data_IF_629028824561
#
_entry.id   IF_629028824561
#
_cell.length_a   1.000
_cell.length_b   1.000
_cell.length_c   1.000
_cell.angle_alpha   90.00
_cell.angle_beta   90.00
_cell.angle_gamma   90.00
#
_symmetry.space_group_name_H-M   'P 1'
#
loop_
_entity.id
_entity.type
_entity.pdbx_description
1 polymer ?
#
# COMPACT_ATOMS: atom_id res chain seq x y z
N UNK A 1 -13.14 16.73 0.99
CA UNK A 1 -13.37 15.51 1.53
C UNK A 1 -12.58 14.37 0.93
N UNK A 2 -11.81 13.68 2.02
CA UNK A 2 -11.13 12.14 1.39
C UNK A 2 -11.72 10.92 1.53
N UNK A 3 -13.43 11.21 0.35
CA UNK A 3 -13.84 9.65 0.81
C UNK A 3 -13.41 8.36 0.77
N UNK A 4 -12.45 7.64 1.86
CA UNK A 4 -11.57 6.73 1.41
C UNK A 4 -13.00 5.36 1.18
N UNK A 5 -13.48 5.74 0.12
CA UNK A 5 -14.66 4.27 -0.33
C UNK A 5 -13.91 3.94 -1.45
N UNK A 6 -13.90 2.07 -0.94
CA UNK A 6 -13.38 1.29 -2.07
C UNK A 6 -14.20 1.73 -3.54
N UNK A 7 -13.10 1.51 -4.31
CA UNK A 7 -13.25 1.74 -5.65
C UNK A 7 -13.94 0.63 -6.38
N UNK A 8 -13.81 -0.70 -5.64
CA UNK A 8 -14.01 -1.48 -6.20
C UNK A 8 -16.05 -1.99 -6.45
N UNK A 9 -16.46 -2.78 -7.83
CA UNK A 9 -17.41 -2.62 -8.10
C UNK A 9 -17.98 -3.94 -7.23
N UNK A 10 -19.01 -3.29 -7.00
CA UNK A 10 -20.07 -4.07 -5.90
C UNK A 10 -20.14 -5.58 -5.97
N UNK A 11 -20.39 -6.07 -7.42
CA UNK A 11 -20.44 -7.12 -8.28
C UNK A 11 -19.40 -8.33 -8.24
N UNK A 12 -18.34 -7.72 -7.96
CA UNK A 12 -16.95 -8.62 -8.29
C UNK A 12 -16.65 -9.36 -7.28
N UNK A 13 -16.64 -10.44 -7.94
CA UNK A 13 -16.21 -11.96 -6.93
C UNK A 13 -15.46 -12.05 -6.16
N UNK A 14 -14.19 -11.28 -6.11
CA UNK A 14 -13.18 -11.24 -5.94
C UNK A 14 -12.71 -9.93 -4.50
N UNK A 15 -13.18 -8.87 -5.11
CA UNK A 15 -14.06 -7.71 -3.76
C UNK A 15 -14.77 -8.28 -2.76
N UNK A 16 -15.54 -8.96 -2.97
CA UNK A 16 -15.97 -9.46 -1.31
C UNK A 16 -15.20 -10.19 -0.61
N UNK A 17 -13.92 -10.47 -1.02
CA UNK A 17 -13.01 -11.69 0.02
C UNK A 17 -12.58 -11.08 1.00
N UNK A 18 -12.18 -11.86 1.86
CA UNK A 18 -11.49 -11.31 3.38
C UNK A 18 -10.47 -11.03 3.11
N UNK A 19 -10.36 -9.68 3.39
CA UNK A 19 -9.15 -9.00 3.55
C UNK A 19 -8.09 -9.63 3.60
N UNK A 20 -7.73 -10.54 4.88
CA UNK A 20 -6.53 -10.81 5.46
C UNK A 20 -6.08 -12.36 4.25
N UNK A 21 -7.02 -12.66 3.26
CA UNK A 21 -7.00 -13.77 2.51
C UNK A 21 -6.08 -13.13 1.03
N UNK A 22 -7.30 -11.31 0.54
CA UNK A 22 -6.28 -10.52 -0.23
C UNK A 22 -5.06 -10.20 -0.21
N UNK A 23 -4.65 -10.04 1.41
CA UNK A 23 -3.46 -9.47 1.72
C UNK A 23 -2.69 -10.43 1.85
N UNK A 24 -3.10 -11.72 2.43
CA UNK A 24 -2.16 -13.15 2.20
C UNK A 24 -1.73 -13.40 0.91
N UNK A 25 -2.30 -12.88 -0.54
CA UNK A 25 -2.18 -13.53 -1.76
C UNK A 25 -1.21 -12.26 -2.27
N UNK A 26 -0.99 -10.88 -2.04
CA UNK A 26 -0.76 -9.95 -2.51
C UNK A 26 0.99 -10.12 -2.13
N UNK A 27 1.24 -10.33 -0.74
CA UNK A 27 2.34 -10.72 0.02
C UNK A 27 3.26 -12.32 -0.50
N UNK A 28 2.15 -13.14 -0.73
CA UNK A 28 2.63 -14.60 -1.56
C UNK A 28 3.42 -14.50 -3.11
N UNK A 29 2.38 -13.66 -3.62
CA UNK A 29 2.78 -12.94 -4.93
C UNK A 29 4.39 -12.45 -5.07
N UNK A 30 4.59 -10.91 -4.38
CA UNK A 30 4.96 -9.89 -4.14
C UNK A 30 6.80 -10.50 -3.78
N UNK A 31 6.50 -11.87 -2.74
CA UNK A 31 7.56 -12.52 -2.25
C UNK A 31 7.87 -13.43 -3.02
N UNK A 32 7.45 -13.54 -3.92
CA UNK A 32 8.11 -14.70 -5.00
C UNK A 32 8.59 -14.36 -5.95
N UNK A 33 8.09 -12.89 -6.17
CA UNK A 33 8.84 -12.12 -7.39
C UNK A 33 9.89 -11.31 -7.26
N UNK A 34 9.88 -11.51 -5.87
CA UNK A 34 11.18 -10.67 -5.51
C UNK A 34 12.50 -11.77 -5.38
N UNK A 35 12.28 -13.11 -5.46
CA UNK A 35 13.70 -13.42 -5.55
C UNK A 35 14.20 -13.94 -7.38
N UNK A 36 13.36 -13.16 -7.78
CA UNK A 36 14.03 -13.30 -9.36
C UNK A 36 14.83 -12.20 -9.65
N UNK A 37 16.37 -11.93 -10.53
CA UNK A 37 16.90 -11.31 -10.85
C UNK A 37 16.58 -10.83 -12.24
N UNK A 38 15.75 -11.46 -13.10
CA UNK A 38 15.49 -11.51 -14.24
C UNK A 38 14.63 -10.00 -14.92
N UNK A 39 14.74 -9.41 -15.64
CA UNK A 39 13.75 -8.43 -16.15
C UNK A 39 12.10 -9.34 -17.27
N UNK A 40 12.17 -10.55 -17.17
CA UNK A 40 11.07 -11.17 -18.32
C UNK A 40 9.99 -12.23 -16.86
N UNK A 41 10.64 -12.39 -15.64
CA UNK A 41 9.64 -12.74 -14.68
C UNK A 41 8.64 -11.70 -14.03
N UNK A 42 8.72 -10.43 -13.53
CA UNK A 42 7.99 -9.46 -13.60
C UNK A 42 7.45 -8.99 -14.60
N UNK A 43 7.90 -8.47 -15.49
CA UNK A 43 6.79 -8.52 -17.02
C UNK A 43 5.66 -8.79 -16.97
N UNK A 44 5.93 -10.93 -17.05
CA UNK A 44 4.88 -11.77 -17.16
C UNK A 44 4.16 -11.58 -15.86
N UNK A 45 4.62 -11.38 -14.69
CA UNK A 45 3.78 -11.40 -13.33
C UNK A 45 2.93 -9.58 -13.69
N UNK A 46 3.29 -8.79 -14.07
CA UNK A 46 2.21 -7.80 -14.24
C UNK A 46 1.04 -8.04 -15.53
N UNK A 47 1.65 -8.68 -16.43
CA UNK A 47 0.41 -9.63 -17.53
C UNK A 47 -0.71 -9.95 -16.74
N UNK A 48 -0.30 -10.97 -16.11
CA UNK A 48 -1.16 -11.66 -15.20
C UNK A 48 -1.95 -11.07 -14.01
N UNK A 49 -1.65 -10.04 -13.57
CA UNK A 49 -1.89 -9.26 -12.77
C UNK A 49 -3.11 -8.45 -13.34
N UNK A 50 -2.78 -7.66 -14.48
CA UNK A 50 -3.18 -7.31 -15.30
C UNK A 50 -4.92 -7.79 -16.01
N UNK A 51 -4.51 -9.35 -16.29
CA UNK A 51 -5.09 -9.99 -16.51
C UNK A 51 -6.48 -10.24 -15.52
N UNK A 52 -6.13 -10.31 -14.34
CA UNK A 52 -7.07 -10.92 -13.13
C UNK A 52 -8.17 -9.54 -12.82
N UNK A 53 -7.17 -8.28 -13.05
CA UNK A 53 -7.87 -7.02 -12.71
C UNK A 53 -9.06 -6.82 -12.67
N UNK A 54 -9.97 -7.23 -13.82
CA UNK A 54 -11.40 -7.58 -13.72
C UNK A 54 -12.11 -7.98 -12.96
N UNK A 55 -11.32 -9.11 -12.14
CA UNK A 55 -12.35 -10.03 -11.25
C UNK A 55 -12.08 -9.50 -10.12
N UNK A 56 -11.68 -8.41 -9.86
CA UNK A 56 -11.66 -7.39 -8.65
C UNK A 56 -12.42 -5.99 -8.89
N UNK A 57 -12.98 -5.88 -10.04
CA UNK A 57 -13.82 -4.99 -10.57
C UNK A 57 -13.73 -3.14 -10.55
N UNK A 58 -11.67 -3.35 -10.39
CA UNK A 58 -11.22 -2.26 -10.23
C UNK A 58 -11.10 -2.34 -12.47
N UNK A 59 -11.46 -0.42 -12.90
CA UNK A 59 -11.07 -0.24 -13.69
C UNK A 59 -9.61 -0.08 -14.41
N UNK A 60 -8.88 -0.18 -15.42
CA UNK A 60 -7.53 0.11 -15.66
C UNK A 60 -7.45 1.29 -15.40
N UNK A 61 -7.79 2.77 -16.04
CA UNK A 61 -8.08 3.85 -15.29
C UNK A 61 -7.34 4.49 -13.96
N UNK A 62 -7.68 3.87 -12.92
CA UNK A 62 -8.01 3.65 -11.52
C UNK A 62 -6.72 3.14 -11.50
N UNK A 63 -6.11 2.14 -11.59
CA UNK A 63 -4.91 1.88 -11.39
C UNK A 63 -3.44 2.30 -12.08
N UNK A 64 -4.03 2.49 -13.04
CA UNK A 64 -3.10 3.68 -13.74
C UNK A 64 -2.98 5.14 -13.11
N UNK A 65 -4.05 5.81 -12.72
CA UNK A 65 -3.43 6.78 -11.32
C UNK A 65 -3.10 6.85 -10.03
N UNK A 66 -3.59 5.13 -9.69
CA UNK A 66 -2.95 5.44 -8.30
C UNK A 66 -1.10 4.51 -8.70
N UNK A 67 -1.18 3.80 -9.94
CA UNK A 67 0.04 3.58 -10.24
C UNK A 67 1.53 5.50 -10.28
N UNK A 68 0.88 5.93 -10.57
CA UNK A 68 1.51 7.34 -10.80
C UNK A 68 2.43 7.88 -9.74
N UNK A 69 2.36 7.70 -8.71
CA UNK A 69 3.71 7.45 -7.70
C UNK A 69 4.46 6.42 -8.01
N UNK A 70 4.34 5.30 -8.39
CA UNK A 70 5.44 4.38 -8.80
C UNK A 70 5.89 4.60 -10.36
N UNK A 71 5.91 5.90 -10.86
CA UNK A 71 6.37 6.40 -12.42
C UNK A 71 7.28 7.23 -11.66
N UNK A 72 7.25 7.76 -10.27
CA UNK A 72 8.47 9.06 -10.12
C UNK A 72 9.38 7.94 -9.19
N UNK A 73 9.02 6.54 -8.94
CA UNK A 73 10.16 6.19 -8.21
C UNK A 73 11.13 5.59 -9.34
N UNK A 74 10.16 5.18 -10.28
CA UNK A 74 10.56 4.28 -11.83
C UNK A 74 11.74 5.06 -12.37
N UNK A 75 11.70 6.64 -12.00
CA UNK A 75 12.44 7.57 -12.87
C UNK A 75 13.53 8.35 -11.99
N UNK A 76 13.28 7.97 -10.72
CA UNK A 76 14.58 8.21 -9.67
C UNK A 76 15.45 6.44 -9.74
N UNK A 77 14.77 5.52 -9.90
CA UNK A 77 15.89 4.18 -10.05
C UNK A 77 16.75 4.37 -11.43
N UNK A 78 16.09 4.92 -12.19
CA UNK A 78 16.58 4.90 -13.64
C UNK A 78 17.81 6.00 -13.80
N UNK A 79 17.82 7.41 -13.18
CA UNK A 79 18.53 8.49 -12.80
C UNK A 79 19.77 7.78 -12.25
N UNK A 80 19.08 7.57 -10.92
CA UNK A 80 20.31 6.64 -9.95
C UNK A 80 21.35 5.40 -10.56
N UNK A 81 20.82 4.75 -11.52
CA UNK A 81 21.56 3.37 -12.04
C UNK A 81 22.31 4.20 -13.35
N UNK A 82 21.90 5.17 -14.27
CA UNK A 82 22.53 6.23 -15.02
C UNK A 82 23.78 7.34 -15.26
N UNK A 83 23.30 7.72 -13.46
CA UNK A 83 23.80 8.50 -12.81
C UNK A 83 25.50 7.61 -11.79
N UNK A 84 24.89 6.83 -11.50
CA UNK A 84 26.05 5.71 -10.79
C UNK A 84 26.93 4.43 -12.10
N UNK A 85 26.80 4.73 -13.25
CA UNK A 85 26.87 3.33 -14.23
C UNK A 85 27.14 2.52 -13.29
N UNK A 86 26.30 1.54 -12.94
CA UNK A 86 26.03 0.58 -12.03
C UNK A 86 26.61 -1.04 -13.10
N UNK A 87 26.26 -0.67 -13.93
CA UNK A 87 26.40 -1.60 -14.72
C UNK A 87 27.27 -1.44 -16.05
N UNK A 88 28.48 -1.48 -16.55
CA UNK A 88 29.31 -0.49 -18.01
C UNK A 88 29.14 -1.71 -19.14
N UNK A 89 28.33 -2.92 -18.68
CA UNK A 89 28.47 -3.79 -19.99
C UNK A 89 27.23 -3.38 -21.31
N UNK A 90 27.71 -3.87 -22.63
CA UNK A 90 27.17 -4.19 -23.90
C UNK A 90 27.77 -2.74 -24.70
N UNK A 91 26.67 -1.96 -25.38
CA UNK A 91 27.49 -0.99 -26.51
C UNK A 91 26.77 0.62 -25.57
N UNK A 92 27.49 1.20 -25.56
CA UNK A 92 27.42 2.64 -24.98
C UNK A 92 26.46 3.55 -26.09
N UNK A 93 25.27 3.58 -25.51
CA UNK A 93 24.69 4.32 -26.64
C UNK A 93 24.75 5.98 -26.80
N UNK A 94 25.42 6.70 -25.39
CA UNK A 94 25.31 7.58 -25.12
C UNK A 94 25.89 8.17 -23.98
N UNK A 95 27.84 8.90 -24.41
CA UNK A 95 28.49 9.16 -23.65
C UNK A 95 28.45 10.60 -23.32
N UNK A 96 27.89 11.26 -22.42
CA UNK A 96 27.83 12.81 -22.32
C UNK A 96 28.69 13.20 -20.79
N UNK A 97 29.61 12.12 -20.41
CA UNK A 97 30.71 12.45 -19.21
C UNK A 97 29.91 12.06 -18.09
N UNK A 98 29.41 12.43 -17.08
CA UNK A 98 28.75 11.50 -15.84
C UNK A 98 27.62 10.92 -16.00
N UNK A 99 26.75 11.01 -17.43
CA UNK A 99 25.79 10.19 -17.85
C UNK A 99 26.35 9.72 -18.96
N UNK A 100 26.42 8.30 -18.70
CA UNK A 100 26.96 7.30 -19.15
C UNK A 100 25.67 6.23 -19.11
N UNK A 101 24.86 6.47 -20.69
CA UNK A 101 23.95 5.14 -21.24
C UNK A 101 24.29 4.40 -21.86
N UNK A 102 24.02 2.99 -21.28
CA UNK A 102 24.57 2.36 -22.01
C UNK A 102 23.69 0.79 -22.30
N UNK A 103 23.47 0.12 -22.74
CA UNK A 103 22.52 -1.19 -23.06
C UNK A 103 22.60 -2.10 -21.75
N UNK A 104 23.14 -2.57 -21.41
CA UNK A 104 22.94 -2.52 -19.95
C UNK A 104 22.34 -1.91 -18.81
N UNK A 105 23.10 -0.80 -18.45
CA UNK A 105 22.23 -0.20 -17.94
C UNK A 105 20.88 -0.13 -18.23
N UNK A 106 20.43 0.09 -19.09
CA UNK A 106 18.72 0.45 -19.73
C UNK A 106 17.97 -1.23 -19.13
N UNK A 107 18.65 -2.32 -19.79
CA UNK A 107 18.39 -3.62 -19.20
C UNK A 107 17.91 -3.82 -18.16
N UNK A 108 18.79 -3.60 -17.28
CA UNK A 108 19.03 -3.46 -15.70
C UNK A 108 18.11 -2.67 -15.54
N UNK A 109 17.97 -1.35 -15.84
CA UNK A 109 16.66 -0.02 -15.41
C UNK A 109 15.65 -0.65 -15.46
N UNK A 110 15.21 -1.14 -16.56
CA UNK A 110 13.60 -1.94 -16.91
C UNK A 110 13.48 -3.31 -16.09
N UNK A 111 14.01 -4.21 -16.15
CA UNK A 111 14.34 -5.13 -14.68
C UNK A 111 13.82 -4.82 -13.95
N UNK A 112 14.38 -3.30 -13.01
CA UNK A 112 13.87 -2.91 -11.72
C UNK A 112 12.97 -2.13 -11.58
N UNK A 113 12.39 -1.37 -12.85
CA UNK A 113 11.16 -0.89 -12.63
C UNK A 113 10.05 -1.71 -12.96
N UNK A 114 10.32 -3.28 -13.98
CA UNK A 114 9.45 -4.28 -13.73
C UNK A 114 9.29 -4.04 -12.09
N UNK A 115 10.18 -4.86 -11.51
CA UNK A 115 9.95 -5.83 -10.43
C UNK A 115 9.38 -4.93 -9.16
N UNK A 116 9.43 -3.37 -9.38
CA UNK A 116 9.02 -2.56 -8.53
C UNK A 116 7.24 -2.30 -8.52
N UNK A 117 7.37 -2.42 -9.79
CA UNK A 117 5.67 -2.30 -10.31
C UNK A 117 5.05 -3.62 -10.45
N UNK A 118 5.72 -4.85 -10.14
CA UNK A 118 5.00 -6.47 -9.90
C UNK A 118 5.00 -6.58 -8.49
N UNK A 119 5.91 -5.96 -7.91
CA UNK A 119 5.67 -6.32 -6.27
C UNK A 119 4.52 -5.10 -6.05
N UNK A 120 4.62 -3.52 -6.26
CA UNK A 120 3.64 -2.61 -5.39
C UNK A 120 2.16 -3.09 -6.42
N UNK A 121 2.31 -3.22 -7.07
CA UNK A 121 0.68 -3.56 -7.84
C UNK A 121 -0.11 -4.55 -7.11
N UNK A 122 -0.08 -5.59 -6.67
CA UNK A 122 -0.78 -6.33 -5.84
C UNK A 122 -1.25 -5.70 -4.71
N UNK A 123 -0.40 -5.03 -3.97
CA UNK A 123 -0.31 -4.33 -2.80
C UNK A 123 -1.38 -2.97 -2.83
N UNK A 124 -1.74 -2.02 -4.11
CA UNK A 124 -2.26 -0.89 -4.76
C UNK A 124 -3.73 -1.83 -4.82
N UNK A 125 -3.66 -2.91 -5.59
CA UNK A 125 -5.13 -3.41 -5.62
C UNK A 125 -5.82 -4.07 -4.21
N UNK A 126 -4.83 -4.25 -3.68
CA UNK A 126 -5.40 -5.12 -2.16
C UNK A 126 -6.55 -3.70 -1.45
N UNK A 127 -5.33 -2.48 -1.27
CA UNK A 127 -5.66 -0.88 -0.68
C UNK A 127 -6.75 -0.42 -1.88
N UNK A 128 -7.05 -0.62 -3.04
CA UNK A 128 -8.19 -0.08 -4.13
C UNK A 128 -9.52 -1.24 -3.17
N UNK A 129 -9.27 -2.32 -2.72
CA UNK A 129 -10.52 -2.84 -3.05
C UNK A 129 -10.87 -3.47 -1.50
N UNK A 130 -10.32 -2.56 -0.37
CA UNK A 130 -10.64 -3.38 0.53
C UNK A 130 -10.41 -2.05 1.80
N UNK A 131 -11.59 -2.02 2.48
CA UNK A 131 -11.97 -0.86 3.60
C UNK A 131 -11.06 -1.29 4.76
N UNK A 132 -10.06 -0.53 5.67
CA UNK A 132 -9.36 -0.39 6.28
C UNK A 132 -9.84 -0.85 7.81
N UNK A 133 -10.93 -0.57 7.96
CA UNK A 133 -12.16 -1.41 8.98
C UNK A 133 -12.28 -2.96 9.24
N UNK A 134 -12.69 -3.32 8.22
CA UNK A 134 -12.74 -5.15 7.56
C UNK A 134 -11.20 -5.10 7.62
N UNK A 135 -10.59 -5.00 7.21
CA UNK A 135 -8.99 -5.42 7.15
C UNK A 135 -8.52 -5.35 8.99
N UNK A 136 -8.58 -4.58 9.64
CA UNK A 136 -8.72 -4.72 11.10
C UNK A 136 -9.27 -5.67 11.84
N UNK A 137 -10.81 -5.76 11.56
CA UNK A 137 -11.54 -6.70 11.88
C UNK A 137 -10.75 -8.44 11.37
N UNK A 138 -10.66 -8.48 9.95
CA UNK A 138 -10.22 -9.83 9.46
C UNK A 138 -8.54 -9.90 10.34
N UNK A 139 -8.13 -9.25 10.51
CA UNK A 139 -6.77 -9.29 11.32
C UNK A 139 -7.02 -9.75 12.69
N UNK A 140 -7.79 -9.45 13.59
CA UNK A 140 -8.27 -9.86 14.85
C UNK A 140 -8.55 -11.00 14.59
N UNK A 141 -9.89 -11.61 13.93
CA UNK A 141 -10.65 -12.91 13.70
C UNK A 141 -9.75 -14.04 13.29
N UNK A 142 -9.28 -13.53 11.83
CA UNK A 142 -8.77 -14.65 11.37
C UNK A 142 -7.01 -15.12 11.55
N UNK A 143 -6.27 -13.75 11.65
CA UNK A 143 -4.53 -13.96 11.61
C UNK A 143 -4.63 -13.93 12.90
N UNK A 144 -5.09 -13.88 13.93
CA UNK A 144 -5.12 -13.90 15.71
C UNK A 144 -4.04 -13.18 15.90
N UNK A 145 -4.30 -11.67 15.51
CA UNK A 145 -3.31 -10.49 15.58
C UNK A 145 -3.89 -10.25 17.20
N UNK A 146 -2.72 -9.36 18.02
CA UNK A 146 -2.92 -9.33 19.92
C UNK A 146 -4.01 -8.26 19.64
N UNK A 147 -5.74 -8.25 20.15
CA UNK A 147 -6.83 -7.51 20.19
C UNK A 147 -6.37 -6.16 20.30
N UNK A 148 -5.66 -6.05 21.52
CA UNK A 148 -4.62 -4.44 22.02
C UNK A 148 -4.32 -3.95 20.76
N UNK A 149 -3.45 -3.91 19.96
CA UNK A 149 -2.70 -3.54 19.01
C UNK A 149 -4.15 -3.21 17.24
N UNK A 150 -4.62 -4.24 17.78
CA UNK A 150 -5.24 -4.18 16.12
C UNK A 150 -7.08 -3.07 16.27
N UNK A 151 -7.45 -3.18 17.88
CA UNK A 151 -7.86 -1.95 18.44
C UNK A 151 -7.76 -0.45 18.46
N UNK A 152 -6.50 -1.02 18.83
CA UNK A 152 -5.56 0.68 19.26
C UNK A 152 -5.55 1.07 17.19
N UNK A 153 -4.97 0.04 16.33
CA UNK A 153 -4.75 0.73 15.32
C UNK A 153 -6.63 0.99 14.72
N UNK A 154 -7.41 0.23 14.80
CA UNK A 154 -8.46 0.85 14.17
C UNK A 154 -9.05 2.28 14.99
N UNK A 155 -9.49 2.26 16.24
CA UNK A 155 -9.39 3.33 16.87
C UNK A 155 -8.50 4.62 16.25
N UNK A 156 -7.31 4.52 15.82
CA UNK A 156 -6.72 5.54 15.35
C UNK A 156 -7.05 5.59 13.72
N UNK A 157 -7.29 4.40 13.23
CA UNK A 157 -7.95 5.38 11.50
C UNK A 157 -9.07 5.60 11.83
N UNK A 158 -10.02 5.08 12.39
CA UNK A 158 -11.21 6.19 13.15
C UNK A 158 -10.75 7.59 13.06
N UNK A 159 -9.68 7.87 14.19
CA UNK A 159 -9.55 9.29 14.40
C UNK A 159 -8.86 10.20 13.28
N UNK A 160 -8.42 9.83 12.43
CA UNK A 160 -6.96 10.11 11.27
C UNK A 160 -8.50 11.10 10.75
N UNK A 161 -9.71 10.54 9.96
CA UNK A 161 -10.54 12.10 9.43
C UNK A 161 -11.15 12.86 10.29
N UNK A 162 -11.77 12.49 11.53
CA UNK A 162 -12.11 13.43 13.08
C UNK A 162 -10.66 14.30 12.63
N UNK A 163 -9.38 13.98 12.45
CA UNK A 163 -8.45 14.80 12.90
C UNK A 163 -8.17 15.93 12.08
N UNK A 164 -8.76 15.38 10.44
CA UNK A 164 -8.51 16.46 9.16
C UNK A 164 -9.89 17.53 9.71
N UNK A 165 -10.90 16.91 10.01
CA UNK A 165 -11.92 18.07 9.96
C UNK A 165 -11.83 19.23 10.86
N UNK A 166 -11.29 18.20 11.91
CA UNK A 166 -10.13 19.28 13.29
C UNK A 166 -9.66 20.66 12.94
N UNK A 167 -8.42 20.04 11.74
CA UNK A 167 -7.43 20.86 11.92
C UNK A 167 -7.92 21.72 10.67
N UNK A 168 -9.40 21.33 9.67
CA UNK A 168 -9.93 22.49 8.95
C UNK A 168 -10.59 23.32 9.53
N UNK A 169 -11.49 23.14 11.02
CA UNK A 169 -12.09 24.03 11.75
C UNK A 169 -11.31 24.73 12.66
N UNK A 170 -9.88 24.35 13.31
CA UNK A 170 -8.91 25.33 13.70
C UNK A 170 -8.23 26.25 12.19
N UNK A 171 -8.56 25.67 11.20
CA UNK A 171 -7.40 26.55 10.44
C UNK A 171 -8.26 27.68 9.92
N UNK A 172 -10.35 27.52 9.76
CA UNK A 172 -11.07 28.53 9.37
C UNK A 172 -10.56 29.11 10.46
N UNK A 173 -11.32 28.86 11.98
CA UNK A 173 -11.33 29.90 12.84
C UNK A 173 -10.10 30.88 13.30
N UNK A 174 -8.97 29.82 13.00
CA UNK A 174 -8.21 31.13 12.80
C UNK A 174 -7.98 32.24 12.22
N UNK A 175 -8.28 32.09 10.29
CA UNK A 175 -8.70 32.87 9.54
C UNK A 175 -9.40 34.05 9.29
N UNK A 176 -10.53 33.53 10.19
CA UNK A 176 -11.43 34.49 10.78
C UNK A 176 -11.04 35.04 11.82
N UNK A 177 -10.11 35.07 12.93
CA UNK A 177 -9.42 35.88 13.84
C UNK A 177 -8.31 37.01 12.53
N UNK A 178 -7.86 36.68 11.91
CA UNK A 178 -7.27 37.53 11.05
C UNK A 178 -5.74 36.97 10.83
N UNK A 179 -5.22 35.44 11.52
CA UNK A 179 -4.26 34.79 11.51
C UNK A 179 -3.83 34.06 10.50
N UNK A 180 -3.54 34.72 9.55
CA UNK A 180 -2.87 34.29 7.87
C UNK A 180 -1.37 34.45 8.03
N UNK A 181 -0.61 33.82 7.34
CA UNK A 181 1.05 33.33 7.15
C UNK A 181 0.98 33.83 5.91
N UNK A 182 0.27 34.24 4.82
CA UNK A 182 0.44 35.02 3.38
C UNK A 182 1.85 34.23 2.84
N UNK A 183 2.65 35.19 2.49
CA UNK A 183 3.62 33.61 1.33
C UNK A 183 4.87 34.21 2.49
N UNK A 184 4.50 34.22 3.83
CA UNK A 184 6.28 34.01 4.46
C UNK A 184 5.89 32.88 5.04
N UNK A 185 7.15 31.76 4.46
CA UNK A 185 6.87 30.39 4.89
C UNK A 185 7.54 29.86 6.50
N UNK A 186 8.22 31.10 6.75
CA UNK A 186 8.62 30.82 8.20
C UNK A 186 7.28 31.34 9.37
N UNK A 187 6.32 32.28 9.19
CA UNK A 187 5.22 32.25 9.42
C UNK A 187 4.10 30.97 9.38
N UNK A 188 4.26 30.42 7.77
CA UNK A 188 3.81 29.39 7.74
C UNK A 188 3.84 27.96 8.45
N UNK A 189 5.13 27.68 8.98
CA UNK A 189 5.36 26.56 9.38
C UNK A 189 5.40 26.68 10.90
N UNK A 190 5.28 28.09 11.49
CA UNK A 190 4.98 28.77 12.78
C UNK A 190 3.36 28.10 12.96
N UNK A 191 2.72 28.67 12.16
CA UNK A 191 0.98 28.81 12.12
C UNK A 191 0.65 27.08 12.06
N UNK A 192 1.76 26.15 11.27
CA UNK A 192 1.27 24.86 11.20
C UNK A 192 1.56 24.05 12.52
N UNK A 193 2.50 24.54 12.75
CA UNK A 193 3.22 23.65 14.55
C UNK A 193 2.18 24.21 15.77
N UNK A 194 1.80 25.39 15.44
CA UNK A 194 1.06 25.60 16.22
C UNK A 194 -0.55 25.10 16.30
N UNK A 195 -0.59 24.78 14.96
CA UNK A 195 -2.31 24.41 14.97
C UNK A 195 -1.94 22.82 14.77
N UNK A 196 -1.11 21.96 14.97
CA UNK A 196 -0.57 20.41 15.50
C UNK A 196 -0.56 20.12 16.71
N UNK A 197 0.04 21.39 17.55
CA UNK A 197 0.13 21.08 18.79
C UNK A 197 -0.94 21.62 19.77
N UNK A 198 -1.83 22.56 18.79
CA UNK A 198 -3.67 22.21 19.50
C UNK A 198 -4.65 20.98 18.88
N UNK A 199 -3.93 20.79 17.95
CA UNK A 199 -4.78 19.17 17.91
C UNK A 199 -4.41 18.13 18.76
N UNK A 200 -3.00 17.94 18.84
CA UNK A 200 -2.13 17.13 20.08
C UNK A 200 -2.81 17.22 21.40
N UNK A 201 -3.21 18.32 21.80
CA UNK A 201 -3.69 18.47 23.05
C UNK A 201 -5.69 18.20 22.47
N UNK A 202 -6.18 18.40 21.68
CA UNK A 202 -7.47 17.93 21.72
C UNK A 202 -7.23 16.21 21.53
N UNK A 203 -6.34 15.81 20.74
CA UNK A 203 -6.20 14.11 20.38
C UNK A 203 -5.92 13.62 21.91
N UNK A 204 -5.14 14.28 22.79
CA UNK A 204 -4.70 13.52 23.95
C UNK A 204 -6.10 13.73 24.81
N UNK A 205 -6.85 14.70 25.05
CA UNK A 205 -7.95 14.92 25.61
C UNK A 205 -8.83 13.61 25.67
N UNK A 206 -9.17 13.76 23.89
CA UNK A 206 -10.11 12.67 23.95
C UNK A 206 -9.73 11.27 24.09
N UNK A 207 -8.49 11.11 24.01
CA UNK A 207 -7.72 10.10 24.38
C UNK A 207 -8.27 9.16 25.70
N UNK A 208 -8.00 10.38 26.73
CA UNK A 208 -8.27 9.89 27.83
C UNK A 208 -9.50 9.63 28.44
N UNK A 209 -10.64 10.42 28.09
CA UNK A 209 -11.71 10.50 27.50
C UNK A 209 -12.64 8.95 27.36
N UNK A 210 -11.80 8.65 25.98
CA UNK A 210 -11.96 7.32 25.29
C UNK A 210 -11.63 6.30 26.27
N UNK A 211 -10.55 6.39 26.90
CA UNK A 211 -9.95 5.28 27.77
C UNK A 211 -10.78 5.26 29.33
N UNK A 212 -11.16 6.39 29.74
CA UNK A 212 -11.99 6.20 31.07
C UNK A 212 -13.97 5.75 30.55
N UNK A 213 -14.19 5.95 29.66
CA UNK A 213 -15.34 5.14 28.80
C UNK A 213 -14.97 4.03 28.93
N UNK A 214 -14.17 3.50 28.15
CA UNK A 214 -13.83 2.39 28.00
C UNK A 214 -13.78 1.31 29.07
N UNK A 215 -13.07 1.98 30.62
CA UNK A 215 -12.83 1.01 31.73
C UNK A 215 -14.56 1.19 32.50
N UNK A 216 -15.29 1.96 32.38
CA UNK A 216 -16.49 1.87 32.32
C UNK A 216 -17.46 0.94 32.27
N UNK A 217 -16.94 0.95 31.14
CA UNK A 217 -18.16 -0.38 29.86
C UNK A 217 -16.84 -1.81 29.97
N UNK A 218 -16.50 -2.03 31.18
CA UNK A 218 -15.43 -3.38 31.31
C UNK A 218 -14.60 -3.37 30.50
N UNK A 219 -13.99 -2.91 29.62
CA UNK A 219 -13.48 -3.00 28.45
C UNK A 219 -12.31 -4.38 28.62
N UNK A 220 -11.54 -3.93 29.87
CA UNK A 220 -10.69 -5.19 30.40
C UNK A 220 -11.03 -5.63 31.84
N UNK A 221 -12.20 -6.28 31.55
CA UNK A 221 -13.13 -6.88 33.08
C UNK A 221 -12.83 -8.55 32.50
N UNK A 222 -11.62 -9.16 31.96
CA UNK A 222 -11.34 -10.15 32.01
C UNK A 222 -12.18 -11.46 31.23
N UNK A 223 -13.26 -10.74 31.21
CA UNK A 223 -14.30 -12.06 30.25
C UNK A 223 -14.41 -12.46 29.07
N UNK A 224 -14.48 -13.61 28.52
CA UNK A 224 -14.25 -14.03 27.16
C UNK A 224 -15.20 -13.00 26.12
N UNK A 225 -14.38 -12.02 25.28
CA UNK A 225 -14.61 -11.44 24.32
C UNK A 225 -16.14 -12.03 23.21
N UNK A 226 -16.89 -11.04 22.88
CA UNK A 226 -17.97 -11.48 22.09
C UNK A 226 -17.64 -10.71 20.47
N UNK A 227 -17.67 -10.86 19.40
CA UNK A 227 -17.47 -10.14 18.41
C UNK A 227 -18.26 -9.91 17.49
N UNK A 228 -19.22 -8.66 17.09
CA UNK A 228 -20.34 -8.02 17.08
C UNK A 228 -20.26 -8.16 15.05
N UNK A 229 -19.06 -8.14 14.57
CA UNK A 229 -19.11 -8.73 13.37
C UNK A 229 -18.01 -9.93 12.83
N UNK A 230 -18.55 -10.72 12.53
CA UNK A 230 -18.16 -11.86 12.41
C UNK A 230 -17.41 -12.14 10.91
N UNK A 231 -16.25 -11.89 10.93
CA UNK A 231 -15.31 -11.85 9.20
C UNK A 231 -15.21 -13.81 9.09
N UNK A 232 -15.82 -14.33 8.19
CA UNK A 232 -15.88 -15.56 8.22
C UNK A 232 -14.72 -16.07 6.82
N UNK A 233 -13.73 -17.03 7.19
CA UNK A 233 -12.68 -17.25 5.92
C UNK A 233 -13.18 -18.78 5.32
N UNK A 234 -13.48 -18.59 3.96
CA UNK A 234 -14.50 -19.07 3.53
C UNK A 234 -13.07 -20.07 2.27
N UNK A 235 -13.96 -21.16 2.09
CA UNK A 235 -12.75 -22.02 1.09
C UNK A 235 -12.45 -21.10 -0.20
N UNK A 236 -13.29 -20.34 -0.48
CA UNK A 236 -12.53 -19.64 -1.70
C UNK A 236 -11.41 -18.35 -1.49
N UNK A 237 -11.79 -18.12 -0.36
CA UNK A 237 -10.03 -17.13 0.40
C UNK A 237 -9.07 -18.30 0.33
N UNK A 238 -9.27 -19.74 0.36
CA UNK A 238 -7.97 -20.23 0.59
C UNK A 238 -8.03 -20.45 -1.21
N UNK A 239 -8.66 -20.83 -1.92
CA UNK A 239 -8.51 -20.95 -3.71
C UNK A 239 -8.24 -19.27 -3.70
N UNK A 240 -8.29 -18.23 -3.86
CA UNK A 240 -7.75 -17.19 -3.93
C UNK A 240 -5.84 -17.65 -3.42
N UNK A 241 -5.95 -17.33 -2.44
CA UNK A 241 -4.49 -18.01 -2.09
C UNK A 241 -3.58 -18.76 -3.03
N UNK A 242 -4.31 -19.81 -2.91
CA UNK A 242 -3.83 -21.20 -3.55
C UNK A 242 -3.22 -20.44 -5.40
N UNK A 243 -4.60 -19.34 -5.89
CA UNK A 243 -4.40 -19.11 -7.42
C UNK A 243 -3.32 -17.73 -7.17
N UNK A 244 -2.93 -17.10 -6.31
CA UNK A 244 -1.26 -16.51 -6.43
C UNK A 244 -0.57 -17.22 -6.13
N UNK A 245 -0.51 -18.28 -5.50
CA UNK A 245 0.44 -19.52 -5.49
C UNK A 245 0.91 -19.76 -7.12
N UNK A 246 -0.10 -20.27 -7.36
CA UNK A 246 -0.17 -20.48 -8.85
C UNK A 246 -0.05 -19.80 -10.46
N UNK A 247 -0.25 -18.38 -9.92
CA UNK A 247 0.24 -17.27 -10.96
C UNK A 247 1.85 -17.11 -10.77
N UNK A 248 2.28 -17.18 -9.88
CA UNK A 248 3.63 -16.16 -9.19
C UNK A 248 4.64 -17.56 -9.38
N UNK A 249 4.15 -18.72 -9.29
CA UNK A 249 4.53 -20.32 -9.86
C UNK A 249 4.63 -20.03 -11.30
N UNK A 250 3.90 -20.07 -12.10
CA UNK A 250 3.77 -19.85 -13.73
C UNK A 250 4.49 -18.44 -14.28
N UNK A 251 4.54 -17.40 -13.31
CA UNK A 251 5.40 -16.63 -13.44
C UNK A 251 6.78 -16.94 -13.36
N UNK A 252 7.26 -17.93 -12.60
CA UNK A 252 8.58 -17.93 -12.30
C UNK A 252 9.13 -19.04 -13.40
N UNK A 253 7.54 -20.35 -13.77
CA UNK A 253 8.42 -21.64 -14.44
C UNK A 253 8.74 -20.77 -15.83
N UNK A 254 8.00 -20.05 -16.99
CA UNK A 254 8.19 -19.35 -17.48
C UNK A 254 9.00 -18.65 -18.05
N UNK A 255 9.60 -18.01 -16.93
CA UNK A 255 11.06 -17.46 -16.70
C UNK A 255 12.38 -18.33 -16.94
N UNK A 256 12.01 -19.71 -16.53
CA UNK A 256 13.14 -20.73 -16.19
C UNK A 256 12.89 -21.54 -17.61
N UNK A 257 11.71 -21.66 -18.11
CA UNK A 257 11.53 -22.24 -19.51
C UNK A 257 12.19 -21.23 -20.54
N UNK A 258 12.21 -20.28 -20.43
CA UNK A 258 12.22 -19.19 -21.47
C UNK A 258 14.39 -19.32 -21.35
N UNK A 259 14.55 -19.67 -20.10
CA UNK A 259 16.16 -20.04 -20.01
C UNK A 259 17.00 -18.65 -19.38
N UNK A 260 15.88 -18.10 -18.97
CA UNK A 260 16.40 -16.77 -18.46
C UNK A 260 16.88 -16.52 -16.97
N UNK A 261 16.84 -17.33 -16.19
CA UNK A 261 16.51 -17.40 -14.65
C UNK A 261 17.52 -17.18 -13.98
N UNK A 262 17.28 -16.27 -13.05
CA UNK A 262 18.60 -15.92 -12.55
C UNK A 262 18.43 -15.49 -11.26
N UNK A 263 18.61 -16.55 -10.23
CA UNK A 263 18.28 -16.77 -8.73
C UNK A 263 18.78 -15.64 -7.97
N UNK A 264 18.71 -14.88 -7.17
CA UNK A 264 18.99 -13.85 -6.13
C UNK A 264 20.04 -14.71 -5.03
N UNK A 265 19.56 -15.64 -4.11
CA UNK A 265 20.82 -16.33 -3.77
C UNK A 265 21.53 -17.38 -4.46
N UNK A 266 22.84 -17.03 -4.86
CA UNK A 266 23.86 -18.19 -5.10
C UNK A 266 24.78 -18.04 -3.99
#
# INVERSE_FOLDING_TARGET
MISIEPVAAPDAPLARRNPVAKVAAALVFSFTLLATLDPVAPAIAIALELAVLPLFGIRYRVLARRALPLLLSAAGILVTLVLFAADRSGRVLLDAGPVLVSTGVLLTALGLVLRVFAVALPGVIVFATTDPTDLADALIQNAKAPARFAIGALAAFRLVPLLGQEWQMISMARRARGVDAGRNPVAKLRLFASTAFALLVGAIRRGTRLAVAMDARGFDAGTPRTVARQQHFTRADVLLIAGAVVLAAAALTTSVLLGTFRPLIS
#
